data_IF_390662958975
#
_entry.id   IF_390662958975
#
_cell.length_a   1.000
_cell.length_b   1.000
_cell.length_c   1.000
_cell.angle_alpha   90.00
_cell.angle_beta   90.00
_cell.angle_gamma   90.00
#
_symmetry.space_group_name_H-M   'P 1'
#
loop_
_entity.id
_entity.type
_entity.pdbx_description
1 polymer ?
#
# COMPACT_ATOMS: atom_id res chain seq x y z
N UNK A 1 3.67 -10.61 -16.20
CA UNK A 1 3.39 -9.26 -16.97
C UNK A 1 2.66 -8.38 -16.74
N UNK A 2 1.16 -8.86 -16.55
CA UNK A 2 0.02 -8.03 -16.16
C UNK A 2 0.12 -7.20 -15.01
N UNK A 3 0.52 -7.35 -13.93
CA UNK A 3 1.07 -5.85 -12.98
C UNK A 3 1.30 -4.50 -13.43
N UNK A 4 2.24 -4.59 -14.56
CA UNK A 4 2.79 -3.05 -14.65
C UNK A 4 1.71 -2.50 -15.27
N UNK A 5 1.44 -2.50 -16.51
CA UNK A 5 -0.28 -2.28 -16.96
C UNK A 5 -1.02 -2.17 -16.07
N UNK A 6 -1.40 -2.75 -14.91
CA UNK A 6 -2.43 -1.91 -14.42
C UNK A 6 -1.98 -0.83 -13.69
N UNK A 7 -1.00 -0.67 -12.65
CA UNK A 7 -0.16 0.57 -12.36
C UNK A 7 -0.48 1.61 -12.82
N UNK A 8 0.13 1.76 -14.27
CA UNK A 8 0.39 3.46 -15.04
C UNK A 8 -1.85 3.58 -15.16
N UNK A 9 -2.24 2.59 -15.67
CA UNK A 9 -3.95 2.82 -15.49
C UNK A 9 -3.99 3.61 -14.15
N UNK A 10 -3.59 3.44 -12.83
CA UNK A 10 -3.79 4.00 -11.50
C UNK A 10 -3.06 5.62 -11.29
N UNK A 11 -1.37 5.20 -11.97
CA UNK A 11 -0.69 6.68 -11.97
C UNK A 11 -1.49 8.29 -11.65
N UNK A 12 -2.31 8.32 -12.51
CA UNK A 12 -3.18 9.73 -12.47
C UNK A 12 -3.68 10.09 -10.88
N UNK A 13 -3.72 9.22 -10.77
CA UNK A 13 -5.81 9.00 -9.55
C UNK A 13 -4.73 9.02 -8.08
N UNK A 14 -3.50 7.90 -8.23
CA UNK A 14 -2.69 8.21 -6.99
C UNK A 14 -1.62 9.10 -7.30
N UNK A 15 -0.93 9.83 -8.08
CA UNK A 15 -0.23 10.83 -8.60
C UNK A 15 -1.31 12.32 -7.50
N UNK A 16 -2.34 12.47 -7.95
CA UNK A 16 -3.82 13.27 -7.34
C UNK A 16 -3.97 13.49 -6.05
N UNK A 17 -3.58 11.74 -5.77
CA UNK A 17 -4.02 11.42 -3.96
C UNK A 17 -2.47 11.65 -3.23
N UNK A 18 -1.22 11.57 -4.02
CA UNK A 18 -0.29 12.08 -2.81
C UNK A 18 0.38 13.62 -3.14
N UNK A 19 -0.32 13.99 -3.79
CA UNK A 19 -0.60 15.59 -4.17
C UNK A 19 -1.25 16.36 -2.83
N UNK A 20 -2.28 15.42 -2.51
CA UNK A 20 -3.19 15.80 -1.61
C UNK A 20 -2.39 15.27 0.41
N UNK A 21 -1.72 14.32 0.23
CA UNK A 21 -0.99 13.55 1.02
C UNK A 21 -0.16 14.44 1.79
N UNK A 22 1.08 14.97 0.79
CA UNK A 22 2.05 15.84 1.27
C UNK A 22 1.46 17.07 1.38
N UNK A 23 0.74 17.57 1.06
CA UNK A 23 -0.42 18.98 1.57
C UNK A 23 -0.89 19.03 3.02
N UNK A 24 -1.14 17.52 3.37
CA UNK A 24 -1.13 17.45 4.83
C UNK A 24 -0.43 16.99 5.67
N UNK A 25 0.67 17.27 4.94
CA UNK A 25 2.36 17.25 5.94
C UNK A 25 2.59 15.91 5.71
N UNK A 26 2.08 14.73 4.60
CA UNK A 26 2.54 13.23 5.01
C UNK A 26 3.33 13.18 3.34
N UNK A 27 4.29 13.94 3.93
CA UNK A 27 5.52 13.91 2.55
C UNK A 27 6.28 12.78 1.90
N UNK A 28 6.50 11.54 3.07
CA UNK A 28 7.18 10.43 3.25
C UNK A 28 6.41 9.12 2.21
N UNK A 29 4.95 9.59 2.48
CA UNK A 29 4.34 8.66 1.48
C UNK A 29 4.02 8.59 -0.48
N UNK A 30 4.39 7.41 -0.88
CA UNK A 30 4.64 7.73 -2.65
C UNK A 30 3.66 7.50 -3.38
N UNK A 31 3.64 7.28 -4.30
CA UNK A 31 2.73 6.30 -4.81
C UNK A 31 2.95 4.82 -5.25
N UNK A 32 4.30 4.66 -5.04
CA UNK A 32 4.56 2.79 -5.01
C UNK A 32 3.53 2.59 -3.74
N UNK A 33 3.37 3.42 -2.58
CA UNK A 33 3.17 2.76 -1.42
C UNK A 33 1.81 2.94 -1.01
N UNK A 34 0.88 3.86 -1.92
CA UNK A 34 -0.40 3.18 -2.22
C UNK A 34 -0.60 2.14 -2.97
N UNK A 35 0.51 2.05 -3.86
CA UNK A 35 -0.31 0.88 -4.63
C UNK A 35 0.15 -0.39 -4.26
N UNK A 36 0.66 -0.22 -3.65
CA UNK A 36 1.36 -1.74 -2.35
C UNK A 36 0.07 -1.85 -1.11
N UNK A 37 -0.48 -0.90 -1.06
CA UNK A 37 -1.57 -0.75 0.20
C UNK A 37 -2.76 -1.26 -0.63
N UNK A 38 -2.97 -0.58 -1.50
CA UNK A 38 -4.41 -0.75 -2.11
C UNK A 38 -4.28 -2.64 -2.87
N UNK A 39 -3.53 -2.83 -3.50
CA UNK A 39 -3.00 -4.35 -4.24
C UNK A 39 -2.62 -5.27 -3.04
N UNK A 40 -2.02 -4.94 -1.97
CA UNK A 40 -1.71 -6.09 -0.65
C UNK A 40 -2.75 -6.00 0.56
N UNK A 41 -3.50 -5.03 0.52
CA UNK A 41 -4.46 -4.49 1.44
C UNK A 41 -5.66 -4.75 1.38
N UNK A 42 -6.35 -3.55 0.36
CA UNK A 42 -7.56 -2.99 -0.01
C UNK A 42 -8.57 -4.39 -0.72
N UNK A 43 -7.65 -4.47 -2.27
CA UNK A 43 -8.22 -4.99 -2.98
C UNK A 43 -7.42 -7.10 -2.93
N UNK A 44 -7.09 -7.22 -1.96
CA UNK A 44 -6.26 -8.75 -1.94
C UNK A 44 -7.61 -9.60 -1.55
N UNK A 45 -8.66 -9.02 -1.10
CA UNK A 45 -9.28 -10.02 -1.13
C UNK A 45 -11.09 -9.83 -2.02
N UNK A 46 -10.84 -9.09 -2.45
CA UNK A 46 -12.03 -8.30 -3.21
C UNK A 46 -11.70 -6.88 -4.47
N UNK A 47 -11.14 -7.02 -5.41
CA UNK A 47 -10.97 -5.82 -5.70
C UNK A 47 -12.63 -5.02 -6.53
N UNK A 48 -12.97 -4.60 -6.80
CA UNK A 48 -13.86 -3.72 -7.47
C UNK A 48 -13.78 -3.90 -8.74
N UNK A 49 -14.84 -4.16 -9.45
CA UNK A 49 -15.20 -4.74 -10.55
C UNK A 49 -14.89 -3.79 -11.68
N UNK A 50 -15.43 -2.60 -11.51
CA UNK A 50 -15.63 -1.70 -12.18
C UNK A 50 -14.73 -0.23 -11.94
N UNK A 51 -13.48 -0.32 -13.13
CA UNK A 51 -12.59 0.59 -12.51
C UNK A 51 -12.93 1.95 -12.04
N UNK A 52 -14.43 2.46 -12.44
CA UNK A 52 -14.58 3.98 -11.03
C UNK A 52 -14.55 3.23 -9.79
N UNK A 53 -15.34 2.54 -9.26
CA UNK A 53 -15.35 2.15 -8.00
C UNK A 53 -13.68 1.92 -7.34
N UNK A 54 -12.86 1.38 -7.86
CA UNK A 54 -11.31 1.53 -7.86
C UNK A 54 -11.05 3.07 -7.98
N UNK A 55 -10.81 3.42 -8.56
CA UNK A 55 -11.08 5.10 -8.58
C UNK A 55 -11.76 6.00 -7.26
N UNK A 56 -12.98 5.61 -6.58
CA UNK A 56 -13.30 6.09 -6.05
C UNK A 56 -12.95 5.42 -4.53
N UNK A 57 -12.37 4.02 -4.36
CA UNK A 57 -11.50 3.72 -3.11
C UNK A 57 -10.21 4.36 -3.13
N UNK A 58 -9.24 4.61 -4.56
CA UNK A 58 -8.45 5.60 -4.16
C UNK A 58 -8.64 7.09 -3.59
N UNK A 59 -9.80 7.86 -4.00
CA UNK A 59 -10.11 8.96 -3.41
C UNK A 59 -10.28 9.33 -2.34
N UNK A 60 -11.01 7.98 -2.07
CA UNK A 60 -11.71 7.87 -0.44
C UNK A 60 -10.35 7.74 0.46
N UNK A 61 -9.12 7.31 0.21
CA UNK A 61 -8.03 7.36 0.96
C UNK A 61 -7.64 8.16 2.41
N UNK A 62 -7.38 7.43 3.09
CA UNK A 62 -7.20 8.60 4.00
C UNK A 62 -5.34 8.47 4.74
N UNK A 63 -4.40 9.70 4.96
CA UNK A 63 -3.44 9.01 5.51
C UNK A 63 -3.34 8.03 6.53
N UNK A 64 -4.25 8.13 7.35
CA UNK A 64 -4.29 6.85 8.30
C UNK A 64 -4.72 5.55 8.06
N UNK A 65 -5.40 5.21 6.58
CA UNK A 65 -5.65 4.30 6.49
C UNK A 65 -4.34 3.23 5.47
N UNK A 66 -3.03 4.21 5.25
CA UNK A 66 -1.77 3.57 4.74
C UNK A 66 -1.11 3.71 6.02
N UNK A 67 -1.38 4.22 6.86
CA UNK A 67 0.04 4.55 8.06
C UNK A 67 -1.13 3.40 9.05
N UNK A 68 -1.86 2.72 8.82
CA UNK A 68 -2.40 1.45 9.85
C UNK A 68 -1.68 0.47 9.23
N UNK A 69 -1.88 0.25 7.99
CA UNK A 69 -1.34 -0.87 6.96
C UNK A 69 0.22 -0.24 6.99
N UNK A 70 1.02 0.08 7.02
CA UNK A 70 2.17 0.00 7.25
C UNK A 70 2.73 -0.21 8.49
N UNK A 71 1.89 0.29 9.25
CA UNK A 71 2.27 -0.33 10.78
C UNK A 71 2.30 -1.56 10.88
N UNK A 72 1.34 -2.18 10.60
CA UNK A 72 1.00 -3.66 9.97
C UNK A 72 1.96 -4.57 9.25
N UNK A 73 2.10 -3.77 8.19
CA UNK A 73 3.34 -4.02 7.44
C UNK A 73 4.86 -4.79 8.32
N UNK A 74 5.27 -3.61 8.77
CA UNK A 74 6.42 -3.07 10.12
C UNK A 74 6.30 -4.19 10.84
N UNK A 75 5.52 -4.41 11.60
CA UNK A 75 4.91 -5.73 12.75
C UNK A 75 5.24 -6.93 12.13
N UNK A 76 4.61 -7.54 10.74
CA UNK A 76 4.99 -8.58 10.66
C UNK A 76 6.21 -8.70 10.06
N UNK A 77 6.89 -7.79 9.02
CA UNK A 77 8.13 -8.47 8.68
C UNK A 77 9.32 -8.08 9.84
N UNK A 78 8.89 -7.59 10.79
CA UNK A 78 10.02 -7.36 11.89
C UNK A 78 10.06 -8.81 12.79
N UNK A 79 8.94 -9.75 13.20
CA UNK A 79 8.49 -11.09 13.42
C UNK A 79 9.33 -11.77 12.31
N UNK A 80 8.79 -11.89 11.25
CA UNK A 80 9.59 -12.59 10.30
C UNK A 80 11.16 -12.92 10.62
N UNK A 81 11.80 -11.55 10.23
CA UNK A 81 13.06 -11.51 10.60
C UNK A 81 13.60 -12.15 12.02
N UNK A 82 13.28 -12.35 13.02
CA UNK A 82 13.36 -12.47 14.23
C UNK A 82 13.12 -13.92 14.48
N UNK A 83 12.83 -14.75 13.29
CA UNK A 83 12.37 -15.90 13.58
C UNK A 83 13.66 -16.80 12.27
N UNK A 84 13.90 -15.96 12.04
CA UNK A 84 15.06 -16.59 11.28
C UNK A 84 16.45 -16.55 11.88
N UNK A 85 16.41 -15.95 12.95
CA UNK A 85 17.63 -15.63 13.82
C UNK A 85 18.11 -16.04 14.59
N UNK A 86 16.50 -17.05 15.27
CA UNK A 86 16.94 -17.51 16.92
C UNK A 86 16.89 -18.95 16.48
N UNK A 87 17.12 -19.92 15.40
CA UNK A 87 17.81 -21.17 15.02
C UNK A 87 18.68 -22.05 14.86
N UNK A 88 19.91 -20.88 14.44
CA UNK A 88 21.39 -21.02 13.64
C UNK A 88 22.26 -20.71 14.65
N UNK A 89 21.71 -20.41 16.17
CA UNK A 89 23.12 -20.06 17.15
C UNK A 89 22.80 -21.44 18.28
N UNK A 90 21.97 -22.08 17.81
CA UNK A 90 21.84 -22.84 19.20
C UNK A 90 22.11 -24.75 18.74
N UNK A 91 23.11 -24.75 17.71
CA UNK A 91 23.54 -26.05 17.64
C UNK A 91 25.09 -25.78 17.95
#
# INVERSE_FOLDING_TARGET
>A
MDSFVEYERYTPWLSLKIKEFHKLGYSQINEEDLWRYLTRFSWKRKTPEHYYQQISQICKLSPNDYLDFASLEAQIYKVDSLDLMEIDDLL
#
